data_IF_325685364986
#
_entry.id   IF_325685364986
#
_cell.length_a   1.000
_cell.length_b   1.000
_cell.length_c   1.000
_cell.angle_alpha   90.00
_cell.angle_beta   90.00
_cell.angle_gamma   90.00
#
_symmetry.space_group_name_H-M   'P 1'
#
loop_
_entity.id
_entity.type
_entity.pdbx_description
1 polymer ?
#
# COMPACT_ATOMS: atom_id res chain seq x y z
N UNK A 1 -13.74 -1.66 9.83
CA UNK A 1 -13.48 -0.93 9.33
C UNK A 1 -11.59 -0.61 8.96
N UNK A 2 -11.10 0.20 8.12
CA UNK A 2 -9.81 0.31 7.68
C UNK A 2 -10.08 1.87 8.77
N UNK A 3 -9.79 1.71 9.66
CA UNK A 3 -9.68 3.36 10.57
C UNK A 3 -9.04 4.20 9.85
N UNK A 4 -9.39 5.25 9.32
CA UNK A 4 -8.99 6.01 8.59
C UNK A 4 -7.42 6.46 9.34
N UNK A 5 -6.76 6.07 9.44
CA UNK A 5 -5.27 6.73 10.02
C UNK A 5 -5.63 8.24 10.19
N UNK A 6 -5.70 8.24 11.33
CA UNK A 6 -5.95 9.89 11.69
C UNK A 6 -4.59 11.08 11.40
N UNK A 7 -4.72 11.45 10.62
CA UNK A 7 -4.04 12.72 9.96
C UNK A 7 -3.20 13.52 10.71
N UNK A 8 -4.73 13.90 11.77
CA UNK A 8 -4.60 14.58 12.59
C UNK A 8 -3.26 14.41 13.67
N UNK A 9 -3.98 12.74 14.32
CA UNK A 9 -2.93 11.96 15.19
C UNK A 9 -1.34 11.68 15.14
N UNK A 10 -1.28 10.95 13.47
CA UNK A 10 0.00 11.27 13.21
C UNK A 10 0.54 12.92 12.50
N UNK A 11 0.02 13.94 12.36
CA UNK A 11 0.43 15.01 12.64
C UNK A 11 1.05 15.32 13.30
N UNK A 12 0.07 15.37 15.30
CA UNK A 12 0.53 15.51 16.18
C UNK A 12 1.99 14.61 16.90
N UNK A 13 1.80 13.45 16.10
CA UNK A 13 2.70 12.24 17.04
C UNK A 13 4.29 12.49 16.11
N UNK A 14 4.35 13.05 14.69
CA UNK A 14 5.47 13.36 14.09
C UNK A 14 6.14 14.54 14.09
N UNK A 15 5.09 15.54 14.69
CA UNK A 15 5.49 17.27 14.59
C UNK A 15 5.14 17.60 13.46
N UNK A 16 4.45 17.22 12.13
CA UNK A 16 4.61 17.60 10.84
C UNK A 16 3.54 18.38 10.56
N UNK A 17 3.15 19.01 10.03
CA UNK A 17 1.68 19.67 9.44
C UNK A 17 0.84 18.50 8.88
N UNK A 18 -0.47 18.44 8.67
CA UNK A 18 -1.23 17.04 8.29
C UNK A 18 -0.68 17.03 6.52
N UNK A 19 -0.72 18.38 6.08
CA UNK A 19 -0.80 18.21 4.70
C UNK A 19 0.66 17.76 4.11
N UNK A 20 2.16 17.23 4.86
CA UNK A 20 2.73 16.86 4.87
C UNK A 20 2.66 15.59 5.20
N UNK A 21 1.54 15.08 6.01
CA UNK A 21 1.66 13.51 6.42
C UNK A 21 0.79 13.23 5.34
N UNK A 22 -0.34 13.83 4.34
CA UNK A 22 -0.57 13.34 3.50
C UNK A 22 0.02 12.89 2.24
N UNK A 23 0.86 13.86 1.93
CA UNK A 23 2.33 14.20 0.88
C UNK A 23 2.75 12.98 0.89
N UNK A 24 3.63 12.65 2.11
CA UNK A 24 4.22 11.63 2.41
C UNK A 24 3.67 10.17 2.48
N UNK A 25 2.35 9.91 3.07
CA UNK A 25 1.95 8.77 2.86
C UNK A 25 1.42 8.43 1.54
N UNK A 26 1.05 9.20 0.34
CA UNK A 26 1.02 9.44 -1.23
C UNK A 26 2.12 8.24 -1.65
N UNK A 27 3.52 9.08 -1.07
CA UNK A 27 4.30 8.63 -1.95
C UNK A 27 5.14 7.53 -1.17
N UNK A 28 4.71 6.98 0.16
CA UNK A 28 4.81 5.79 0.65
C UNK A 28 4.14 4.89 -0.25
N UNK A 29 2.79 5.01 0.13
CA UNK A 29 1.76 4.33 -1.34
C UNK A 29 2.19 3.93 -2.27
N UNK A 30 2.72 4.55 -3.08
CA UNK A 30 3.21 4.31 -4.50
C UNK A 30 4.51 3.53 -4.76
N UNK A 31 5.20 4.11 -3.93
CA UNK A 31 6.52 3.43 -3.56
C UNK A 31 6.26 1.78 -3.06
N UNK A 32 5.26 1.43 -2.46
CA UNK A 32 5.28 0.28 -1.89
C UNK A 32 4.07 -0.73 -2.80
N UNK A 33 3.55 0.24 -3.60
CA UNK A 33 2.88 -0.31 -5.03
C UNK A 33 3.96 -0.70 -5.82
N UNK A 34 4.70 -0.01 -6.40
CA UNK A 34 6.19 -0.53 -6.64
C UNK A 34 6.79 -1.43 -6.52
N UNK A 35 7.09 -1.57 -5.55
CA UNK A 35 7.90 -2.80 -4.77
C UNK A 35 6.96 -4.22 -4.86
N UNK A 36 6.09 -4.16 -4.24
CA UNK A 36 4.77 -5.16 -4.43
C UNK A 36 4.53 -5.87 -5.72
N UNK A 37 4.56 -4.62 -6.65
CA UNK A 37 4.82 -5.60 -8.46
C UNK A 37 5.91 -6.08 -8.71
N UNK A 38 7.15 -5.91 -8.22
CA UNK A 38 8.31 -6.07 -8.61
C UNK A 38 8.54 -7.63 -7.80
N UNK A 39 7.91 -7.40 -6.78
CA UNK A 39 8.12 -8.92 -6.06
C UNK A 39 7.24 -10.00 -6.28
N UNK A 40 6.32 -9.24 -6.80
CA UNK A 40 5.08 -10.43 -7.46
C UNK A 40 5.43 -10.61 -8.69
N UNK A 41 6.31 -9.94 -9.91
CA UNK A 41 6.76 -10.48 -10.90
C UNK A 41 7.95 -11.21 -10.70
N UNK A 42 8.27 -11.55 -9.38
CA UNK A 42 9.62 -12.80 -9.42
C UNK A 42 8.67 -13.63 -8.78
N UNK A 43 7.58 -13.69 -8.85
CA UNK A 43 6.99 -15.18 -8.60
C UNK A 43 6.28 -16.28 -9.52
N UNK A 44 5.39 -14.78 -10.66
CA UNK A 44 4.98 -15.48 -11.47
C UNK A 44 5.68 -16.06 -12.47
N UNK A 45 5.17 -16.85 -13.24
CA UNK A 45 5.82 -18.04 -14.60
C UNK A 45 6.03 -17.05 -15.60
N UNK A 46 4.79 -15.67 -15.75
CA UNK A 46 4.71 -14.97 -16.91
C UNK A 46 4.25 -13.96 -16.41
N UNK A 47 5.11 -12.39 -17.06
CA UNK A 47 4.77 -11.36 -16.07
C UNK A 47 3.87 -10.04 -17.07
N UNK A 48 3.11 -10.84 -17.41
CA UNK A 48 1.90 -10.50 -17.74
C UNK A 48 1.05 -10.74 -17.00
N UNK A 49 1.06 -11.49 -15.84
CA UNK A 49 -0.18 -12.64 -15.11
C UNK A 49 0.47 -11.14 -14.08
N UNK A 50 1.20 -10.38 -13.24
CA UNK A 50 1.67 -9.51 -12.36
C UNK A 50 0.05 -9.34 -11.76
N UNK A 51 -0.18 -8.66 -12.74
CA UNK A 51 -1.61 -7.95 -12.17
C UNK A 51 -2.74 -8.86 -11.92
N UNK A 52 -3.00 -9.81 -12.34
CA UNK A 52 -3.81 -10.73 -11.76
C UNK A 52 -3.42 -11.38 -10.78
N UNK A 53 -2.52 -12.04 -10.45
CA UNK A 53 -1.26 -12.10 -9.04
C UNK A 53 -1.88 -11.04 -7.67
N UNK A 54 -1.79 -10.18 -8.25
CA UNK A 54 -2.09 -9.51 -7.28
C UNK A 54 -3.35 -9.07 -6.43
N UNK A 55 -4.48 -9.06 -7.64
CA UNK A 55 -5.70 -8.75 -7.23
C UNK A 55 -5.94 -10.69 -6.91
N UNK A 56 -5.53 -11.28 -6.67
CA UNK A 56 -5.82 -12.69 -6.54
C UNK A 56 -5.04 -12.64 -4.90
N UNK A 57 -4.09 -12.08 -4.72
CA UNK A 57 -3.36 -11.98 -3.41
C UNK A 57 -4.10 -10.80 -2.12
N UNK A 58 -4.50 -9.74 -2.91
CA UNK A 58 -5.25 -8.84 -1.98
C UNK A 58 -6.77 -9.86 -2.04
N UNK A 59 -7.50 -10.18 -2.34
CA UNK A 59 -8.47 -10.58 -2.05
C UNK A 59 -8.28 -11.88 -1.16
N UNK A 60 -6.96 -13.06 -1.08
CA UNK A 60 -7.12 -13.68 -0.32
C UNK A 60 -6.92 -13.87 1.09
N UNK A 61 -6.10 -12.19 1.05
CA UNK A 61 -5.81 -11.98 2.17
C UNK A 61 -6.98 -11.12 2.60
N UNK A 62 -7.89 -10.56 2.07
CA UNK A 62 -9.26 -9.59 2.67
C UNK A 62 -10.03 -10.93 2.99
N UNK A 63 -9.99 -12.09 2.80
CA UNK A 63 -11.10 -13.17 3.04
C UNK A 63 -10.59 -14.26 4.02
N UNK A 64 -9.37 -13.81 4.70
CA UNK A 64 -8.59 -13.99 5.38
C UNK A 64 -8.11 -13.80 7.20
N UNK A 65 -8.84 -12.08 6.84
CA UNK A 65 -9.36 -10.99 8.09
C UNK A 65 -10.72 -11.22 8.41
#
# INVERSE_FOLDING_TARGET
ERDEVSYAKLSAALGVAETAVKKQLHIMRQRYRSLLRDEVAHTVENPADVQDEIRYLCAALAAAD
#
